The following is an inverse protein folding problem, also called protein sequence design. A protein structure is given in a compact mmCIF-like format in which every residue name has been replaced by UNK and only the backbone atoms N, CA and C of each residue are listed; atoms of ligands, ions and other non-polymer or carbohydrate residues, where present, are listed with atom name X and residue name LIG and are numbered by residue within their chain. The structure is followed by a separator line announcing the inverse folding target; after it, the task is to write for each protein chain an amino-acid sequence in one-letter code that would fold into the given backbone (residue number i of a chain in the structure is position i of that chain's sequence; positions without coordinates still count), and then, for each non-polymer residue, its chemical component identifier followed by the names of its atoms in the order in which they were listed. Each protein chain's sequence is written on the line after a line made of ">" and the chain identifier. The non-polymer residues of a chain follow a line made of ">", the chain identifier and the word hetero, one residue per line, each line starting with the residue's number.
data_IF_898453907145
#
_entry.id   IF_898453907145
#
_cell.length_a   1.000
_cell.length_b   1.000
_cell.length_c   1.000
_cell.angle_alpha   90.00
_cell.angle_beta   90.00
_cell.angle_gamma   90.00
#
_symmetry.space_group_name_H-M   'P 1'
#
loop_
_entity.id
_entity.type
_entity.pdbx_description
1 polymer ?
#
# COMPACT_ATOMS: atom_id res chain seq x y z
N UNK A 1 0.32 27.80 -35.65
CA UNK A 1 1.04 27.20 -34.51
C UNK A 1 0.33 27.40 -33.26
N UNK A 2 -0.60 26.40 -32.91
CA UNK A 2 -1.27 26.49 -31.76
C UNK A 2 -1.27 24.92 -30.84
N UNK A 3 -1.86 24.22 -31.65
CA UNK A 3 -2.39 22.57 -31.44
C UNK A 3 -0.78 21.90 -30.43
N UNK A 4 0.52 22.46 -30.81
CA UNK A 4 1.44 22.05 -29.55
C UNK A 4 1.34 22.65 -27.96
N UNK A 5 0.60 23.44 -27.71
CA UNK A 5 0.31 24.34 -25.97
C UNK A 5 -0.26 23.38 -25.22
N UNK A 6 -1.58 22.51 -26.15
CA UNK A 6 -2.35 21.91 -24.98
C UNK A 6 -1.71 20.44 -24.13
N UNK A 7 -1.16 21.10 -23.24
CA UNK A 7 -0.39 20.23 -22.00
C UNK A 7 -1.35 18.65 -22.21
N UNK A 8 -1.48 17.29 -21.67
CA UNK A 8 -2.32 16.25 -21.52
C UNK A 8 -2.91 15.98 -20.38
N UNK A 9 -3.02 16.90 -19.53
CA UNK A 9 -4.04 17.27 -18.21
C UNK A 9 -5.59 17.00 -18.68
N UNK A 10 -5.81 16.44 -17.60
CA UNK A 10 -7.22 16.16 -17.16
C UNK A 10 -8.29 17.08 -17.34
N UNK A 11 -8.12 18.75 -17.25
CA UNK A 11 -9.05 19.50 -17.36
C UNK A 11 -9.40 19.74 -18.67
N UNK A 12 -8.32 19.55 -19.56
CA UNK A 12 -8.97 20.00 -21.11
C UNK A 12 -9.89 19.78 -21.67
N UNK A 13 -10.30 18.46 -21.45
CA UNK A 13 -11.42 18.00 -21.44
C UNK A 13 -12.56 19.08 -21.73
N UNK A 14 -12.64 20.12 -20.64
CA UNK A 14 -13.48 21.14 -20.54
C UNK A 14 -13.18 22.47 -20.82
N UNK A 15 -12.36 22.44 -22.04
CA UNK A 15 -11.54 23.24 -22.50
C UNK A 15 -12.35 23.76 -23.96
N UNK A 16 -12.85 25.11 -24.51
CA UNK A 16 -13.41 24.53 -26.25
C UNK A 16 -12.26 26.03 -26.50
N UNK A 17 -11.90 25.62 -27.62
CA UNK A 17 -11.35 26.48 -28.49
C UNK A 17 -12.30 27.41 -29.29
N UNK A 18 -12.31 29.00 -29.16
CA UNK A 18 -13.29 29.56 -30.03
C UNK A 18 -11.92 30.31 -31.22
N UNK A 19 -11.45 30.15 -32.39
CA UNK A 19 -11.19 31.14 -33.06
C UNK A 19 -9.66 30.84 -32.59
N UNK A 20 -9.10 31.71 -33.41
CA UNK A 20 -7.24 31.65 -33.34
C UNK A 20 -6.59 32.06 -31.66
N UNK A 21 -7.74 32.43 -30.60
CA UNK A 21 -7.39 33.19 -29.33
C UNK A 21 -8.29 32.64 -28.21
N UNK A 22 -9.45 32.54 -28.22
CA UNK A 22 -10.25 32.39 -26.89
C UNK A 22 -10.43 31.16 -26.59
N UNK A 23 -9.95 30.90 -25.54
CA UNK A 23 -10.36 29.66 -24.96
C UNK A 23 -11.11 29.46 -23.91
N UNK A 24 -12.84 29.32 -23.72
CA UNK A 24 -13.84 28.94 -23.12
C UNK A 24 -13.99 27.74 -22.14
N UNK A 25 -14.60 28.02 -21.15
CA UNK A 25 -14.82 26.73 -20.63
C UNK A 25 -16.13 25.66 -21.22
N UNK A 26 -16.14 24.70 -21.78
CA UNK A 26 -17.49 23.96 -22.17
C UNK A 26 -18.35 23.63 -20.66
N UNK A 27 -19.17 24.48 -20.42
CA UNK A 27 -20.40 24.24 -19.34
C UNK A 27 -20.97 22.74 -19.57
N UNK A 28 -21.34 22.58 -21.03
CA UNK A 28 -22.24 21.31 -20.87
C UNK A 28 -21.32 20.04 -20.54
N UNK A 29 -20.25 19.97 -20.90
CA UNK A 29 -19.25 18.76 -20.95
C UNK A 29 -19.13 18.85 -19.21
N UNK A 30 -18.64 19.74 -18.81
CA UNK A 30 -19.19 20.39 -17.07
C UNK A 30 -19.96 19.62 -16.51
N UNK A 31 -21.30 20.08 -17.00
CA UNK A 31 -22.63 19.36 -15.98
C UNK A 31 -22.90 18.20 -16.65
N UNK A 32 -22.09 17.50 -17.76
CA UNK A 32 -22.63 15.96 -18.34
C UNK A 32 -21.34 14.95 -17.02
N UNK A 33 -20.58 15.45 -17.21
CA UNK A 33 -19.76 15.01 -16.00
C UNK A 33 -20.01 14.79 -14.69
N UNK A 34 -20.27 16.14 -13.87
CA UNK A 34 -20.91 16.28 -12.71
C UNK A 34 -22.15 15.23 -12.32
N UNK A 35 -22.52 14.80 -13.42
CA UNK A 35 -23.55 13.38 -13.28
C UNK A 35 -22.91 12.05 -12.74
N UNK A 36 -21.77 11.94 -12.50
CA UNK A 36 -20.73 10.74 -12.91
C UNK A 36 -20.24 10.81 -11.48
N UNK A 37 -19.96 12.16 -10.69
CA UNK A 37 -19.17 12.69 -9.69
C UNK A 37 -19.61 11.59 -8.66
N UNK A 38 -18.83 10.90 -8.10
CA UNK A 38 -18.55 9.77 -6.63
C UNK A 38 -19.52 8.90 -7.33
N UNK A 39 -19.05 8.29 -8.28
CA UNK A 39 -19.95 6.81 -8.98
C UNK A 39 -18.08 6.50 -8.76
N UNK A 40 -18.12 4.97 -8.64
CA UNK A 40 -17.05 3.90 -8.92
C UNK A 40 -17.39 3.02 -9.19
N UNK A 41 -17.08 2.63 -10.78
CA UNK A 41 -17.72 1.49 -11.57
C UNK A 41 -16.36 0.74 -10.97
N UNK A 42 -16.71 -1.09 -11.31
CA UNK A 42 -15.21 -1.75 -11.59
C UNK A 42 -15.62 -2.85 -12.94
N UNK A 43 -14.55 -2.73 -13.55
CA UNK A 43 -14.74 -3.55 -14.46
C UNK A 43 -13.17 -4.72 -14.68
N UNK A 44 -13.93 -5.83 -14.26
CA UNK A 44 -13.33 -7.34 -14.51
C UNK A 44 -13.56 -8.15 -15.14
N UNK A 45 -12.48 -9.00 -15.48
CA UNK A 45 -12.94 -10.16 -16.06
C UNK A 45 -13.05 -11.40 -15.45
N UNK A 46 -13.57 -11.28 -13.92
CA UNK A 46 -13.71 -12.32 -13.42
C UNK A 46 -15.32 -13.01 -13.17
N UNK A 47 -15.38 -14.06 -13.17
CA UNK A 47 -16.89 -15.21 -12.82
C UNK A 47 -17.68 -14.54 -11.21
N UNK A 48 -16.77 -13.73 -10.67
CA UNK A 48 -17.09 -13.79 -9.01
C UNK A 48 -18.48 -12.80 -9.07
N UNK A 49 -19.28 -12.55 -7.92
CA UNK A 49 -20.77 -11.94 -7.84
C UNK A 49 -20.21 -10.38 -7.95
N UNK A 50 -21.14 -9.57 -8.20
CA UNK A 50 -20.87 -7.92 -7.94
C UNK A 50 -20.60 -8.01 -6.77
N UNK A 51 -20.98 -8.41 -5.37
CA UNK A 51 -21.02 -7.83 -3.87
C UNK A 51 -19.60 -8.98 -3.60
N UNK A 52 -19.03 -9.34 -4.00
CA UNK A 52 -17.39 -10.36 -4.22
C UNK A 52 -16.63 -9.47 -4.14
N UNK A 53 -17.25 -8.74 -5.58
CA UNK A 53 -15.76 -7.92 -6.32
C UNK A 53 -16.23 -6.67 -5.70
N UNK A 54 -17.00 -6.12 -4.62
CA UNK A 54 -16.88 -4.75 -4.18
C UNK A 54 -16.13 -4.94 -2.95
N UNK A 55 -16.54 -6.47 -1.85
CA UNK A 55 -15.92 -6.64 -0.86
C UNK A 55 -14.36 -7.27 -1.34
N UNK A 56 -14.07 -7.80 -2.00
CA UNK A 56 -12.68 -7.87 -2.40
C UNK A 56 -11.52 -6.77 -2.96
N UNK A 57 -12.07 -5.91 -3.55
CA UNK A 57 -11.73 -4.79 -4.35
C UNK A 57 -11.90 -3.44 -3.10
N UNK A 58 -12.89 -3.43 -1.86
CA UNK A 58 -13.11 -3.12 -0.93
C UNK A 58 -11.86 -3.99 0.75
N UNK A 59 -10.84 -5.00 0.34
CA UNK A 59 -9.81 -4.87 1.28
C UNK A 59 -8.36 -4.68 0.06
N UNK A 60 -8.61 -3.93 -0.75
CA UNK A 60 -6.86 -3.12 -1.40
C UNK A 60 -6.38 -2.48 -0.88
N UNK A 61 -6.61 -1.57 0.21
CA UNK A 61 -6.47 -0.66 1.69
C UNK A 61 -6.02 -1.36 2.37
N UNK A 62 -6.03 -2.92 2.78
CA UNK A 62 -5.23 -3.61 3.66
C UNK A 62 -3.97 -3.70 3.44
N UNK A 63 -3.96 -3.89 2.09
CA UNK A 63 -2.10 -3.74 0.95
C UNK A 63 -1.80 -2.87 1.10
N UNK A 64 -2.17 -1.55 1.42
CA UNK A 64 -1.78 -0.26 1.40
C UNK A 64 -1.69 -0.27 2.79
N UNK A 65 -2.03 -0.21 3.88
CA UNK A 65 -2.14 -0.14 5.44
C UNK A 65 -0.52 -0.97 5.40
N UNK A 66 -0.43 -2.17 4.83
CA UNK A 66 0.52 -3.50 5.44
C UNK A 66 2.12 -2.84 4.48
N UNK A 67 1.71 -1.93 3.37
CA UNK A 67 2.57 -1.15 2.74
C UNK A 67 3.38 0.24 3.70
N UNK A 68 2.34 0.50 4.18
CA UNK A 68 2.71 2.12 5.20
C UNK A 68 3.35 1.10 6.29
N UNK A 69 2.60 0.32 7.19
CA UNK A 69 3.67 0.04 8.13
C UNK A 69 4.85 -0.97 7.82
N UNK A 70 4.70 -1.01 6.50
CA UNK A 70 6.48 -1.59 6.57
C UNK A 70 7.75 -0.67 6.25
N UNK A 71 6.66 0.59 5.79
CA UNK A 71 7.49 1.84 5.64
C UNK A 71 7.79 2.50 7.01
N UNK A 72 6.98 2.99 7.86
CA UNK A 72 7.19 3.39 8.98
C UNK A 72 7.68 2.53 10.08
N UNK A 73 7.21 1.36 10.33
CA UNK A 73 7.66 0.64 11.75
C UNK A 73 8.62 -0.47 11.72
N UNK A 74 8.64 -0.72 10.47
CA UNK A 74 9.85 -1.83 9.85
C UNK A 74 10.85 -1.15 9.06
N UNK A 75 10.86 0.59 8.65
CA UNK A 75 11.61 1.79 8.19
C UNK A 75 12.15 0.75 6.71
N UNK A 76 11.50 0.16 6.31
CA UNK A 76 11.42 -0.13 4.77
C UNK A 76 11.72 1.07 3.86
N UNK A 77 12.59 1.63 3.23
CA UNK A 77 12.53 2.89 2.38
C UNK A 77 12.11 2.20 1.14
N UNK A 78 10.85 2.56 0.33
CA UNK A 78 10.71 2.27 -0.85
C UNK A 78 11.89 2.49 -1.92
N UNK A 79 12.73 1.71 -2.03
CA UNK A 79 13.80 1.47 -2.63
C UNK A 79 13.46 1.65 -3.84
N UNK A 80 13.90 2.53 -5.28
CA UNK A 80 13.57 2.22 -6.58
C UNK A 80 14.14 1.31 -7.49
N UNK A 81 14.37 0.37 -7.64
CA UNK A 81 14.82 -1.29 -8.05
C UNK A 81 14.38 -0.79 -9.55
N UNK A 82 15.65 -0.34 -10.23
CA UNK A 82 15.52 -0.74 -12.35
C UNK A 82 16.02 -2.48 -12.90
N UNK A 83 16.43 -2.70 -11.91
CA UNK A 83 16.59 -4.37 -12.75
C UNK A 83 15.67 -5.39 -11.85
N UNK A 84 15.04 -6.00 -12.83
CA UNK A 84 14.18 -7.15 -12.48
C UNK A 84 14.14 -7.44 -11.15
N UNK A 85 15.44 -8.83 -11.55
CA UNK A 85 16.14 -9.80 -10.54
C UNK A 85 16.18 -9.04 -8.71
N UNK A 86 15.87 -7.74 -8.90
CA UNK A 86 16.17 -6.99 -6.97
C UNK A 86 14.68 -6.53 -7.00
N UNK A 87 13.97 -6.01 -8.36
CA UNK A 87 12.11 -5.82 -8.01
C UNK A 87 11.60 -7.06 -7.47
N UNK A 88 11.92 -8.30 -8.12
CA UNK A 88 11.36 -9.76 -7.46
C UNK A 88 11.62 -9.80 -6.17
N UNK A 89 12.80 -9.90 -5.93
CA UNK A 89 13.53 -9.68 -4.42
C UNK A 89 12.93 -8.72 -3.45
N UNK A 90 12.87 -7.80 -3.58
CA UNK A 90 12.07 -6.97 -2.65
C UNK A 90 10.90 -7.32 -2.46
N UNK A 91 10.24 -7.43 -3.06
CA UNK A 91 8.60 -7.61 -3.34
C UNK A 91 8.54 -9.13 -2.84
N UNK A 92 9.34 -10.07 -3.07
CA UNK A 92 9.60 -11.32 -1.96
C UNK A 92 9.79 -10.89 -0.47
N UNK A 93 10.92 -10.32 0.10
CA UNK A 93 11.04 -10.15 1.20
C UNK A 93 9.95 -9.17 2.17
N UNK A 94 9.71 -8.07 1.06
CA UNK A 94 8.32 -7.50 1.81
C UNK A 94 7.05 -8.50 1.79
N UNK A 95 6.98 -9.50 1.56
CA UNK A 95 5.44 -10.29 1.57
C UNK A 95 5.59 -11.13 2.79
N UNK A 96 6.97 -12.01 2.76
CA UNK A 96 7.57 -12.68 3.88
C UNK A 96 7.30 -11.82 5.29
N UNK A 97 7.69 -10.12 5.77
CA UNK A 97 7.96 -9.17 6.20
C UNK A 97 6.84 -9.47 6.72
N UNK A 98 5.94 -9.16 5.75
CA UNK A 98 4.21 -8.72 6.17
C UNK A 98 3.23 -9.80 6.44
N UNK A 99 3.59 -11.21 6.42
CA UNK A 99 3.27 -12.76 6.59
C UNK A 99 3.78 -12.91 8.12
N UNK A 100 4.64 -12.29 8.42
CA UNK A 100 5.31 -12.52 9.90
C UNK A 100 4.78 -11.22 10.75
N UNK A 101 4.41 -10.41 10.33
CA UNK A 101 3.74 -9.09 11.07
C UNK A 101 2.52 -9.54 11.08
N UNK A 102 1.55 -10.10 10.43
CA UNK A 102 -0.09 -10.73 10.25
C UNK A 102 0.28 -11.63 11.55
N UNK A 103 0.87 -12.65 11.10
CA UNK A 103 1.10 -13.80 12.07
C UNK A 103 0.93 -12.94 13.96
N UNK A 104 2.06 -12.31 13.98
CA UNK A 104 1.84 -11.79 15.49
C UNK A 104 0.50 -10.91 15.50
N UNK A 105 -0.11 -10.53 14.64
CA UNK A 105 -1.39 -9.67 15.06
C UNK A 105 -2.47 -10.63 15.43
N UNK A 106 -2.68 -11.60 14.42
CA UNK A 106 -3.45 -13.20 14.93
C UNK A 106 -3.04 -12.99 16.56
N UNK A 107 -2.13 -13.91 16.37
CA UNK A 107 -1.16 -14.29 17.75
C UNK A 107 -1.94 -13.41 18.60
N UNK A 108 -1.46 -12.25 18.74
CA UNK A 108 -2.47 -11.21 20.23
C UNK A 108 -3.57 -10.96 19.70
N UNK A 109 -4.87 -11.19 18.57
CA UNK A 109 -5.96 -11.34 18.96
C UNK A 109 -6.29 -12.93 19.93
N UNK A 110 -6.06 -13.79 19.38
CA UNK A 110 -6.09 -14.92 19.59
C UNK A 110 -6.12 -14.94 21.57
N UNK A 111 -4.31 -14.58 21.71
CA UNK A 111 -4.24 -14.23 23.32
C UNK A 111 -5.21 -13.06 23.58
N UNK A 112 -6.14 -12.78 23.37
CA UNK A 112 -7.19 -11.59 23.52
C UNK A 112 -6.16 -10.06 24.68
N UNK A 113 -5.16 -9.83 23.89
CA UNK A 113 -3.92 -8.65 24.31
C UNK A 113 -4.52 -8.08 23.76
N UNK A 114 -4.40 -6.25 25.16
CA UNK A 114 -5.17 -5.06 24.40
C UNK A 114 -3.85 -4.63 23.38
N UNK A 115 -2.62 -5.16 23.51
CA UNK A 115 -1.26 -4.42 22.92
C UNK A 115 -1.62 -4.22 21.26
N UNK A 116 -0.87 -2.97 20.87
CA UNK A 116 -0.57 -3.15 19.25
C UNK A 116 0.34 -4.14 19.34
N UNK A 117 0.56 -4.24 17.56
CA UNK A 117 1.30 -5.17 17.02
C UNK A 117 3.20 -4.31 16.89
N UNK A 118 2.89 -3.01 16.96
CA UNK A 118 3.81 -1.91 17.03
C UNK A 118 4.68 -1.78 18.39
N UNK A 119 3.30 -1.84 19.91
CA UNK A 119 4.20 -1.51 20.62
C UNK A 119 4.94 -3.53 21.11
N UNK A 120 4.03 -4.47 20.70
CA UNK A 120 4.65 -6.01 20.83
C UNK A 120 5.88 -6.20 20.28
N UNK A 121 6.35 -5.24 18.87
CA UNK A 121 7.66 -5.22 18.38
C UNK A 121 8.82 -4.30 19.30
N UNK A 122 8.15 -3.19 19.56
CA UNK A 122 8.88 -2.57 20.64
C UNK A 122 9.18 -3.29 22.04
N UNK A 123 8.59 -3.82 22.66
CA UNK A 123 9.12 -4.65 23.64
C UNK A 123 9.79 -6.27 23.43
N UNK A 124 9.61 -6.27 22.19
CA UNK A 124 10.29 -7.05 21.29
C UNK A 124 11.94 -7.07 21.28
N UNK A 125 12.37 -5.90 20.97
CA UNK A 125 13.24 -4.94 20.27
C UNK A 125 14.50 -5.07 21.60
N UNK A 126 13.46 -4.69 22.98
CA UNK A 126 14.55 -4.70 24.44
C UNK A 126 14.43 -6.17 25.10
N UNK A 127 14.35 -7.21 24.62
CA UNK A 127 14.77 -8.28 25.08
C UNK A 127 15.80 -8.95 24.85
N UNK A 128 16.58 -8.98 25.44
CA UNK A 128 18.17 -9.27 25.20
C UNK A 128 18.55 -10.67 25.59
N UNK A 129 19.23 -11.65 24.97
CA UNK A 129 19.61 -13.15 25.77
C UNK A 129 20.62 -13.18 25.73
N UNK A 130 20.73 -13.37 27.10
CA UNK A 130 22.09 -13.55 27.89
C UNK A 130 22.77 -14.67 27.22
N UNK A 131 23.96 -14.77 26.75
CA UNK A 131 24.48 -16.70 26.71
C UNK A 131 25.62 -16.00 27.63
N UNK A 132 25.73 -17.18 28.60
CA UNK A 132 25.98 -17.43 29.91
C UNK A 132 27.33 -18.88 29.49
N UNK A 133 28.26 -18.80 29.15
CA UNK A 133 29.36 -19.54 29.34
C UNK A 133 29.48 -19.96 30.44
N UNK A 134 29.32 -20.88 31.17
CA UNK A 134 29.67 -21.27 32.64
C UNK A 134 31.09 -22.05 32.33
N UNK A 135 32.43 -21.66 32.39
CA UNK A 135 33.55 -22.41 32.21
C UNK A 135 33.82 -23.25 33.52
N UNK A 136 33.13 -24.02 33.57
CA UNK A 136 33.67 -24.78 34.97
C UNK A 136 34.22 -26.51 34.29
N UNK A 137 35.54 -26.06 35.24
CA UNK A 137 36.53 -27.56 35.21
C UNK A 137 35.16 -28.46 36.17
N UNK A 138 34.58 -29.09 35.57
CA UNK A 138 33.82 -30.02 36.23
C UNK A 138 34.63 -31.23 36.55
N UNK A 139 35.52 -31.08 37.80
CA UNK A 139 36.71 -31.63 37.92
C UNK A 139 35.87 -32.78 39.13
N UNK A 140 35.16 -33.74 38.43
CA UNK A 140 34.59 -34.71 39.48
C UNK A 140 35.55 -35.52 39.97
N UNK A 141 35.47 -35.07 41.48
CA UNK A 141 36.34 -35.97 42.38
C UNK A 141 35.14 -37.28 42.75
#
# INVERSE_FOLDING_TARGET
>A
MIKSSINNRGYNKYLKLEGEINITIDHKKFAEDAAWDGLKGYLTNTTLSKHDIISNYGQLWKIEKAFRVSKHDLKIRPIYHRLQKRIEAHITINFVVYKVYKELERQLKLKKTKISCEHAIEIAKSIYAIELHIQGDFATK
#
